data_IF_471744942275
#
_entry.id   IF_471744942275
#
_cell.length_a   1.000
_cell.length_b   1.000
_cell.length_c   1.000
_cell.angle_alpha   90.00
_cell.angle_beta   90.00
_cell.angle_gamma   90.00
#
_symmetry.space_group_name_H-M   'P 1'
#
loop_
_entity.id
_entity.type
_entity.pdbx_description
1 polymer ?
#
# COMPACT_ATOMS: atom_id res chain seq x y z
N UNK A 1 0.67 -20.90 -13.32
CA UNK A 1 0.10 -20.28 -14.06
C UNK A 1 -0.85 -19.59 -13.84
N UNK A 2 -0.39 -17.84 -13.40
CA UNK A 2 -1.55 -16.70 -13.22
C UNK A 2 -2.24 -17.12 -14.45
N UNK A 3 -3.54 -16.82 -14.52
CA UNK A 3 -4.35 -16.56 -15.73
C UNK A 3 -4.01 -15.22 -15.89
N UNK A 4 -3.84 -14.41 -16.25
CA UNK A 4 -3.71 -12.97 -17.09
C UNK A 4 -4.54 -12.72 -17.84
N UNK A 5 -5.65 -11.99 -18.07
CA UNK A 5 -5.79 -10.99 -19.09
C UNK A 5 -5.97 -9.54 -19.60
N UNK A 6 -5.07 -9.22 -20.63
CA UNK A 6 -4.87 -8.28 -20.74
C UNK A 6 -5.60 -7.52 -21.77
N UNK A 7 -6.00 -6.16 -21.29
CA UNK A 7 -6.78 -5.44 -22.58
C UNK A 7 -6.39 -4.13 -22.95
N UNK A 8 -6.79 -3.59 -24.32
CA UNK A 8 -6.02 -2.78 -24.50
C UNK A 8 -7.02 -1.37 -24.44
N UNK A 9 -6.79 -0.42 -24.15
CA UNK A 9 -7.75 0.67 -24.88
C UNK A 9 -6.69 1.85 -25.55
N UNK A 10 -7.77 2.28 -26.63
CA UNK A 10 -6.87 3.58 -27.10
C UNK A 10 -7.09 4.70 -26.89
N UNK A 11 -8.04 4.95 -26.25
CA UNK A 11 -8.66 6.24 -25.26
C UNK A 11 -8.84 6.20 -23.60
N UNK A 12 -8.50 7.76 -23.23
CA UNK A 12 -8.76 7.72 -21.93
C UNK A 12 -10.33 7.48 -21.44
N UNK A 13 -10.90 8.16 -22.42
CA UNK A 13 -12.35 7.59 -22.22
C UNK A 13 -13.06 5.83 -22.31
N UNK A 14 -12.51 5.38 -23.35
CA UNK A 14 -12.74 4.23 -22.63
C UNK A 14 -12.38 3.38 -21.95
N UNK A 15 -11.54 3.61 -21.34
CA UNK A 15 -10.47 2.95 -19.89
C UNK A 15 -11.03 3.69 -19.27
N UNK A 16 -11.89 4.77 -18.91
CA UNK A 16 -12.77 5.86 -17.90
C UNK A 16 -14.01 5.06 -17.88
N UNK A 17 -14.74 4.83 -19.10
CA UNK A 17 -15.78 3.98 -19.32
C UNK A 17 -16.12 2.58 -19.34
N UNK A 18 -14.88 1.50 -18.88
CA UNK A 18 -14.93 0.61 -18.96
C UNK A 18 -15.87 -0.29 -17.43
N UNK A 19 -16.69 -0.65 -18.02
CA UNK A 19 -17.16 -1.45 -16.45
C UNK A 19 -17.88 -2.89 -17.00
N UNK A 20 -17.26 -3.85 -17.96
CA UNK A 20 -17.25 -5.16 -17.69
C UNK A 20 -16.71 -6.46 -17.16
N UNK A 21 -15.82 -5.95 -16.58
CA UNK A 21 -14.87 -6.50 -15.49
C UNK A 21 -14.34 -5.58 -14.66
N UNK A 22 -13.75 -5.83 -13.23
CA UNK A 22 -12.56 -5.01 -12.57
C UNK A 22 -11.32 -5.25 -13.02
N UNK A 23 -10.49 -3.73 -12.91
CA UNK A 23 -9.18 -3.93 -13.92
C UNK A 23 -8.60 -4.16 -12.71
N UNK A 24 -7.70 -5.16 -12.12
CA UNK A 24 -6.50 -5.19 -11.48
C UNK A 24 -5.58 -4.04 -10.99
N UNK A 25 -5.08 -4.09 -12.46
CA UNK A 25 -3.82 -2.80 -12.29
C UNK A 25 -3.94 -2.21 -14.45
N UNK A 26 -3.25 -1.08 -14.28
CA UNK A 26 -3.47 -0.27 -15.53
C UNK A 26 -2.25 0.17 -15.86
N UNK A 27 -1.66 -0.48 -17.09
CA UNK A 27 0.06 0.49 -17.76
C UNK A 27 -0.25 1.70 -18.23
N UNK A 28 -0.51 2.90 -17.71
CA UNK A 28 -0.88 4.47 -18.24
C UNK A 28 0.39 4.86 -18.45
N UNK A 29 0.13 5.60 -19.86
CA UNK A 29 1.24 6.64 -20.60
C UNK A 29 0.66 7.65 -20.30
N UNK A 30 1.73 8.68 -19.58
CA UNK A 30 1.50 10.17 -19.32
C UNK A 30 0.67 10.55 -20.60
N UNK A 31 1.79 10.18 -22.17
CA UNK A 31 1.23 11.23 -22.73
C UNK A 31 0.59 10.13 -23.87
N UNK A 32 -1.13 10.97 -23.20
CA UNK A 32 -2.24 10.01 -23.92
C UNK A 32 -2.55 10.58 -25.56
N UNK A 33 -1.91 11.52 -25.93
CA UNK A 33 -1.87 12.44 -27.21
C UNK A 33 -2.69 14.01 -26.81
N UNK A 34 -4.04 13.72 -26.56
CA UNK A 34 -4.59 15.13 -26.08
C UNK A 34 -5.09 15.31 -24.69
N UNK A 35 -4.58 13.93 -24.04
CA UNK A 35 -4.83 13.61 -22.61
C UNK A 35 -3.78 13.45 -21.48
N UNK A 36 -4.04 13.99 -20.51
CA UNK A 36 -2.34 13.36 -19.82
C UNK A 36 -2.91 12.02 -18.64
N UNK A 37 -1.90 11.67 -19.01
CA UNK A 37 -2.36 10.23 -18.17
C UNK A 37 -2.43 10.33 -16.68
N UNK A 38 -1.92 11.39 -16.19
CA UNK A 38 -1.81 11.96 -14.48
C UNK A 38 -2.75 12.39 -14.50
N UNK A 39 -3.55 13.22 -14.93
CA UNK A 39 -5.19 13.09 -14.99
C UNK A 39 -6.18 12.34 -14.81
N UNK A 40 -5.72 11.04 -16.15
CA UNK A 40 -6.89 9.75 -15.95
C UNK A 40 -6.53 9.07 -14.67
N UNK A 41 -5.39 8.73 -14.21
CA UNK A 41 -5.29 8.30 -13.19
C UNK A 41 -5.87 8.94 -12.01
N UNK A 42 -5.51 10.30 -11.75
CA UNK A 42 -6.47 11.03 -10.38
C UNK A 42 -8.02 10.69 -10.69
N UNK A 43 -8.32 10.57 -12.11
CA UNK A 43 -9.69 9.55 -12.04
C UNK A 43 -10.32 8.54 -11.78
N UNK A 44 -9.46 7.52 -12.28
CA UNK A 44 -9.59 5.96 -11.72
C UNK A 44 -8.85 6.28 -9.85
N UNK A 45 -8.21 6.73 -9.46
CA UNK A 45 -7.95 6.28 -8.31
C UNK A 45 -9.48 7.04 -7.79
N UNK A 46 -9.91 7.77 -8.09
CA UNK A 46 -11.53 8.32 -7.53
C UNK A 46 -12.99 6.97 -7.99
N UNK A 47 -12.85 6.63 -8.69
CA UNK A 47 -13.97 5.54 -9.48
C UNK A 47 -13.28 3.74 -9.07
N UNK A 48 -12.47 3.61 -9.23
CA UNK A 48 -11.46 2.79 -8.85
C UNK A 48 -10.06 2.28 -8.20
N UNK A 49 -10.76 2.72 -6.72
CA UNK A 49 -9.14 2.94 -5.58
C UNK A 49 -8.49 1.59 -5.42
N UNK A 50 -8.79 0.57 -5.84
CA UNK A 50 -7.77 -0.80 -5.89
C UNK A 50 -7.17 -0.93 -7.09
N UNK A 51 -8.04 -0.51 -8.31
CA UNK A 51 -6.57 -0.46 -9.41
C UNK A 51 -5.42 0.11 -9.39
N UNK A 52 -4.27 -1.04 -9.67
CA UNK A 52 -3.21 -0.39 -9.44
C UNK A 52 -2.75 0.12 -10.83
N UNK A 53 -1.95 1.83 -10.50
CA UNK A 53 -1.64 2.07 -11.75
C UNK A 53 0.00 2.29 -11.78
N UNK A 54 -0.26 1.72 -12.82
CA UNK A 54 1.67 2.08 -13.41
C UNK A 54 2.01 3.26 -15.09
N UNK A 55 2.50 3.85 -14.09
CA UNK A 55 3.03 5.10 -15.06
C UNK A 55 4.13 4.22 -16.41
N UNK A 56 3.97 4.68 -17.35
CA UNK A 56 5.02 4.32 -18.74
C UNK A 56 5.03 5.66 -19.80
N UNK A 57 6.43 6.13 -19.40
CA UNK A 57 6.51 7.02 -20.32
C UNK A 57 8.39 6.92 -20.83
N UNK A 58 8.49 8.29 -22.06
CA UNK A 58 9.71 8.41 -22.54
C UNK A 58 10.19 9.18 -21.92
N UNK A 59 9.85 9.90 -21.03
CA UNK A 59 10.44 11.14 -20.13
C UNK A 59 10.70 10.86 -18.62
N UNK A 60 11.90 11.56 -18.11
CA UNK A 60 12.18 10.87 -16.94
C UNK A 60 11.27 12.35 -15.42
N UNK A 61 11.49 13.49 -16.29
CA UNK A 61 10.83 14.45 -15.53
C UNK A 61 9.54 14.41 -14.73
N UNK A 62 8.82 13.54 -15.37
CA UNK A 62 7.41 13.31 -15.12
C UNK A 62 7.37 12.87 -13.88
N UNK A 63 8.39 12.11 -13.06
CA UNK A 63 8.40 11.30 -12.22
C UNK A 63 8.05 12.29 -10.38
N UNK A 64 8.19 13.82 -10.92
CA UNK A 64 7.99 14.41 -9.55
C UNK A 64 6.46 14.67 -9.86
N UNK A 65 5.55 15.08 -10.79
CA UNK A 65 4.55 15.21 -11.27
C UNK A 65 3.32 14.06 -10.57
N UNK A 66 3.89 12.77 -10.39
CA UNK A 66 3.32 11.55 -10.48
C UNK A 66 2.69 11.82 -8.82
N UNK A 67 3.29 12.39 -7.67
CA UNK A 67 3.48 12.55 -6.33
C UNK A 67 1.77 12.77 -5.78
N UNK A 68 1.05 13.36 -6.38
CA UNK A 68 -0.03 13.68 -6.11
C UNK A 68 -1.55 12.81 -6.81
N UNK A 69 -0.80 11.56 -7.26
CA UNK A 69 -1.41 10.14 -7.84
C UNK A 69 -1.23 9.25 -6.82
N UNK A 70 -1.88 8.15 -6.31
CA UNK A 70 -2.26 7.00 -5.89
C UNK A 70 -1.39 5.63 -7.32
N UNK A 71 -0.39 5.88 -6.94
CA UNK A 71 0.08 4.55 -8.00
C UNK A 71 1.19 3.54 -7.43
N UNK A 72 1.66 2.74 -8.38
CA UNK A 72 2.81 1.43 -7.67
C UNK A 72 3.77 1.42 -8.03
N UNK A 73 4.24 1.83 -9.61
CA UNK A 73 5.07 1.88 -10.04
C UNK A 73 5.32 3.35 -11.35
N UNK A 74 6.25 3.50 -11.22
CA UNK A 74 6.97 4.39 -12.82
C UNK A 74 8.17 4.22 -13.50
N UNK A 75 7.63 3.68 -14.75
CA UNK A 75 8.82 3.10 -15.75
C UNK A 75 9.11 3.78 -17.12
N UNK A 76 10.77 4.18 -17.31
CA UNK A 76 10.49 4.64 -18.62
C UNK A 76 10.70 3.14 -19.79
N UNK A 77 9.54 3.41 -20.61
CA UNK A 77 9.34 2.87 -21.86
C UNK A 77 10.42 2.12 -22.21
N UNK A 78 11.88 2.40 -22.21
CA UNK A 78 12.98 1.59 -22.75
C UNK A 78 13.91 1.09 -21.67
N UNK A 79 12.97 0.67 -20.22
CA UNK A 79 12.97 -0.01 -19.67
C UNK A 79 12.00 -1.27 -19.12
N UNK A 80 11.11 -0.95 -20.24
CA UNK A 80 9.75 -2.04 -19.26
C UNK A 80 10.28 -3.21 -19.31
N UNK A 81 10.50 -3.71 -20.73
CA UNK A 81 11.18 -5.12 -20.67
C UNK A 81 11.41 -5.67 -19.56
N UNK A 82 13.22 -4.72 -18.93
CA UNK A 82 13.85 -5.35 -17.89
C UNK A 82 12.81 -5.28 -16.46
N UNK A 83 12.02 -4.73 -16.43
CA UNK A 83 11.37 -4.17 -15.32
C UNK A 83 10.01 -5.03 -15.11
N UNK A 84 9.41 -5.66 -15.91
CA UNK A 84 8.01 -6.02 -16.53
C UNK A 84 8.13 -7.05 -15.12
N UNK A 85 8.71 -7.81 -14.58
CA UNK A 85 8.81 -9.31 -13.85
C UNK A 85 8.98 -8.30 -12.52
N UNK A 86 9.52 -7.66 -12.63
CA UNK A 86 9.71 -6.98 -10.99
C UNK A 86 8.17 -5.77 -10.87
N UNK A 87 7.81 -5.33 -11.49
CA UNK A 87 6.41 -4.41 -11.72
C UNK A 87 5.22 -5.98 -11.47
N UNK A 88 5.17 -7.39 -12.32
CA UNK A 88 3.99 -8.36 -12.16
C UNK A 88 4.10 -8.75 -10.68
N UNK A 89 5.19 -8.78 -10.26
CA UNK A 89 5.26 -9.36 -8.89
C UNK A 89 4.81 -8.32 -7.78
N UNK A 90 5.27 -7.08 -7.76
CA UNK A 90 4.36 -6.01 -7.30
C UNK A 90 3.02 -5.88 -7.11
N UNK A 91 2.76 -6.08 -8.46
CA UNK A 91 0.94 -5.98 -8.30
C UNK A 91 0.02 -7.32 -7.79
N UNK A 92 0.91 -8.46 -8.21
CA UNK A 92 0.78 -9.76 -7.32
C UNK A 92 0.64 -9.51 -5.68
N UNK A 93 1.76 -8.91 -5.01
CA UNK A 93 1.87 -9.23 -3.71
C UNK A 93 0.60 -7.78 -3.24
N UNK A 94 0.53 -6.59 -3.76
CA UNK A 94 -0.33 -5.89 -3.70
C UNK A 94 -2.06 -6.41 -3.67
N UNK A 95 -1.92 -7.37 -4.26
CA UNK A 95 -3.50 -7.83 -4.56
C UNK A 95 -3.55 -8.95 -2.97
N UNK A 96 -2.48 -10.08 -3.33
CA UNK A 96 -2.50 -11.04 -1.87
C UNK A 96 -2.61 -10.15 -0.85
N UNK A 97 -2.08 -9.23 -0.55
CA UNK A 97 -1.87 -8.43 0.74
C UNK A 97 -3.80 -7.26 1.11
N UNK A 98 -4.29 -7.04 -0.29
CA UNK A 98 -5.43 -6.42 0.10
C UNK A 98 -6.55 -8.01 0.29
N UNK A 99 -6.43 -9.04 0.20
CA UNK A 99 -7.14 -10.19 0.35
C UNK A 99 -6.84 -10.76 2.04
N UNK A 100 -5.74 -10.83 2.15
CA UNK A 100 -5.08 -10.54 3.78
C UNK A 100 -6.06 -9.74 4.82
N UNK A 101 -6.56 -10.34 5.92
CA UNK A 101 -7.89 -9.37 6.34
C UNK A 101 -7.67 -9.94 7.90
N UNK A 102 -7.95 -8.85 9.09
CA UNK A 102 -7.72 -9.26 10.57
C UNK A 102 -9.33 -8.91 10.70
N UNK A 103 -10.35 -9.55 11.51
CA UNK A 103 -11.51 -9.27 11.86
C UNK A 103 -11.43 -8.73 13.50
N UNK A 104 -12.35 -7.87 13.41
CA UNK A 104 -12.17 -6.91 13.92
C UNK A 104 -13.32 -6.47 14.71
N UNK A 105 -13.85 -5.80 16.26
CA UNK A 105 -15.09 -4.96 17.02
C UNK A 105 -14.54 -3.53 16.56
N UNK A 106 -15.97 -2.92 16.48
CA UNK A 106 -16.26 -1.62 16.53
C UNK A 106 -16.31 -1.39 18.16
N UNK A 107 -16.90 -0.05 18.65
CA UNK A 107 -17.20 -0.03 20.17
C UNK A 107 -18.41 -0.56 20.14
N UNK A 108 -19.20 -0.65 19.41
CA UNK A 108 -20.96 -1.02 19.69
C UNK A 108 -20.81 -2.65 19.34
N UNK A 109 -19.26 -3.19 19.54
CA UNK A 109 -19.37 -4.68 18.98
C UNK A 109 -20.07 -5.58 17.92
N UNK A 110 -20.04 -4.92 16.56
CA UNK A 110 -20.05 -5.15 15.73
C UNK A 110 -18.55 -5.64 15.08
N UNK A 111 -18.89 -6.56 14.34
CA UNK A 111 -17.72 -7.50 13.69
C UNK A 111 -17.15 -6.65 12.49
N UNK A 112 -15.79 -6.38 11.98
CA UNK A 112 -15.47 -5.44 10.80
C UNK A 112 -14.21 -6.25 10.26
N UNK A 113 -14.40 -6.43 8.92
CA UNK A 113 -13.29 -7.00 8.35
C UNK A 113 -12.42 -5.84 8.01
N UNK A 114 -10.84 -5.81 8.27
CA UNK A 114 -10.02 -4.85 7.96
C UNK A 114 -8.91 -5.10 7.02
N UNK A 115 -8.84 -4.91 6.09
CA UNK A 115 -8.06 -5.26 5.28
C UNK A 115 -6.01 -4.83 5.78
N UNK A 116 -5.16 -5.38 5.51
CA UNK A 116 -3.43 -4.99 5.92
C UNK A 116 -3.51 -3.62 5.67
N UNK A 117 -3.76 -3.26 4.30
CA UNK A 117 -2.74 -2.29 3.84
C UNK A 117 -4.18 -0.87 4.72
N UNK A 118 -4.61 -1.37 5.24
CA UNK A 118 -5.53 0.13 5.81
C UNK A 118 -5.12 0.15 7.42
N UNK A 119 -4.63 -0.76 7.74
CA UNK A 119 -3.66 -1.04 9.31
C UNK A 119 -2.53 0.06 9.32
N UNK A 120 -2.87 1.20 10.09
CA UNK A 120 -1.68 2.27 10.61
C UNK A 120 -0.99 1.47 11.17
N UNK A 121 -0.86 1.09 12.46
CA UNK A 121 -0.35 0.11 13.35
C UNK A 121 -1.33 -0.64 14.59
N UNK A 122 -0.68 -1.47 15.23
CA UNK A 122 -1.38 -2.17 16.39
C UNK A 122 -0.92 -1.78 17.12
N UNK A 123 -1.70 -1.45 18.43
CA UNK A 123 -0.92 -1.35 20.05
C UNK A 123 -1.57 -2.05 21.39
N UNK A 124 -1.20 -2.34 22.03
CA UNK A 124 -1.15 -3.48 23.17
C UNK A 124 -1.91 -2.01 23.86
N UNK A 125 -3.22 -2.14 24.17
CA UNK A 125 -3.86 -1.58 25.09
C UNK A 125 -4.35 -2.65 26.25
N UNK A 126 -3.77 -2.89 27.54
CA UNK A 126 -4.00 -3.53 28.83
C UNK A 126 -3.90 -5.37 27.82
N UNK A 127 -5.29 -5.71 28.59
CA UNK A 127 -5.59 -7.33 27.72
C UNK A 127 -6.44 -7.32 26.67
N UNK A 128 -6.52 -5.92 25.73
CA UNK A 128 -7.22 -5.74 24.51
C UNK A 128 -5.43 -5.33 23.42
N UNK A 129 -6.20 -5.33 22.23
CA UNK A 129 -5.24 -5.34 21.03
C UNK A 129 -6.17 -3.96 20.44
N UNK A 130 -5.22 -2.86 20.01
CA UNK A 130 -6.28 -1.97 19.48
C UNK A 130 -5.61 -1.85 17.49
N UNK A 131 -6.35 -2.12 16.65
CA UNK A 131 -6.15 -1.83 15.53
C UNK A 131 -6.36 -0.42 14.99
N UNK A 132 -4.92 0.32 14.87
CA UNK A 132 -5.32 1.70 14.43
C UNK A 132 -5.09 2.17 12.24
N UNK A 133 -6.52 2.04 11.86
CA UNK A 133 -6.82 2.46 10.91
C UNK A 133 -6.63 3.70 9.92
N UNK A 134 -6.99 3.34 8.70
CA UNK A 134 -7.09 5.34 8.35
C UNK A 134 -8.91 5.29 8.05
N UNK A 135 -9.51 4.51 8.94
CA UNK A 135 -11.13 4.89 9.00
C UNK A 135 -11.16 4.85 10.47
N UNK A 136 -10.42 4.54 11.73
CA UNK A 136 -11.07 4.33 12.59
C UNK A 136 -10.29 3.96 13.27
N UNK A 137 -10.56 3.58 15.06
CA UNK A 137 -10.11 2.42 16.02
C UNK A 137 -10.67 1.36 16.31
N UNK A 138 -10.38 0.47 16.16
CA UNK A 138 -10.82 -1.01 16.06
C UNK A 138 -10.48 -1.81 17.33
N UNK A 139 -10.91 -2.12 18.25
CA UNK A 139 -10.60 -3.94 18.84
C UNK A 139 -10.65 -4.93 18.33
N UNK A 140 -9.04 -5.84 18.47
CA UNK A 140 -9.12 -7.01 18.29
C UNK A 140 -9.19 -7.51 19.79
N UNK A 141 -10.10 -8.83 20.01
CA UNK A 141 -10.37 -9.84 20.77
C UNK A 141 -9.16 -10.92 20.58
N UNK A 142 -7.96 -10.78 20.21
CA UNK A 142 -6.69 -11.78 20.07
C UNK A 142 -5.54 -11.44 20.91
N UNK A 143 -4.50 -11.79 21.38
CA UNK A 143 -3.34 -11.41 21.83
C UNK A 143 -2.82 -10.60 21.05
N UNK A 144 -2.09 -9.36 21.43
CA UNK A 144 -0.82 -8.78 20.93
C UNK A 144 -0.22 -9.42 19.92
N UNK A 145 0.58 -10.82 20.71
CA UNK A 145 1.68 -11.53 20.33
C UNK A 145 1.10 -12.30 19.31
N UNK A 146 -0.17 -12.71 19.07
CA UNK A 146 -0.67 -13.61 18.16
C UNK A 146 -1.15 -12.62 16.61
N UNK A 147 -1.40 -11.88 17.00
CA UNK A 147 -1.74 -10.74 16.31
C UNK A 147 -0.59 -10.13 15.15
N UNK A 148 0.26 -10.05 16.37
CA UNK A 148 2.51 -10.36 15.27
C UNK A 148 2.61 -10.93 14.54
N UNK A 149 2.26 -12.62 14.87
CA UNK A 149 2.40 -13.51 14.07
C UNK A 149 1.64 -13.60 12.86
N UNK A 150 0.37 -12.78 12.88
CA UNK A 150 -0.91 -13.13 11.44
C UNK A 150 -0.04 -11.76 10.66
N UNK A 151 0.28 -10.49 11.37
CA UNK A 151 1.12 -9.63 10.67
C UNK A 151 2.45 -9.78 9.93
N UNK A 152 3.08 -10.87 10.40
CA UNK A 152 4.44 -11.37 9.56
C UNK A 152 4.72 -10.84 8.25
N UNK A 153 5.50 -10.24 8.11
CA UNK A 153 5.87 -9.96 6.38
C UNK A 153 6.77 -8.59 6.49
N UNK A 154 6.35 -8.22 5.14
CA UNK A 154 7.62 -6.86 5.20
C UNK A 154 7.06 -5.66 5.23
N UNK A 155 5.75 -5.24 5.23
CA UNK A 155 5.19 -4.07 5.76
C UNK A 155 4.80 -4.14 6.58
N UNK A 156 5.16 -5.10 7.82
CA UNK A 156 5.02 -4.64 9.35
C UNK A 156 5.87 -5.06 10.30
N UNK A 157 6.50 -4.24 10.97
CA UNK A 157 7.62 -4.72 12.01
C UNK A 157 6.99 -4.37 13.47
N UNK A 158 7.23 -5.29 14.70
CA UNK A 158 7.30 -4.69 16.18
C UNK A 158 8.80 -3.91 16.34
N UNK A 159 7.86 -2.48 16.39
CA UNK A 159 8.82 -1.87 16.74
C UNK A 159 8.96 -1.36 18.23
N UNK A 160 8.27 -1.54 19.23
CA UNK A 160 7.34 -1.78 20.50
C UNK A 160 7.19 -3.02 21.05
N UNK A 161 7.19 -3.48 22.41
CA UNK A 161 6.28 -4.03 23.46
C UNK A 161 4.74 -3.86 22.78
N UNK A 162 4.95 -2.84 22.75
CA UNK A 162 2.96 -2.60 22.50
C UNK A 162 2.91 -1.83 20.96
N UNK A 163 3.95 -1.58 20.20
CA UNK A 163 4.16 -1.40 18.87
C UNK A 163 4.11 -2.39 17.65
N UNK A 164 3.16 -2.38 16.64
CA UNK A 164 3.82 -2.80 15.51
C UNK A 164 3.48 -2.06 14.06
N UNK A 165 4.24 -1.36 13.53
CA UNK A 165 4.01 -0.28 12.56
C UNK A 165 3.83 -1.21 10.92
N UNK A 166 2.78 -0.35 10.44
CA UNK A 166 3.48 -0.67 8.79
C UNK A 166 3.91 0.19 8.02
N UNK A 167 4.66 0.23 7.73
CA UNK A 167 5.87 0.79 6.89
C UNK A 167 5.06 1.57 5.50
N UNK A 168 4.07 1.10 4.87
CA UNK A 168 3.23 1.70 3.72
C UNK A 168 2.91 2.98 4.49
N UNK A 169 2.49 3.18 5.58
CA UNK A 169 2.20 4.82 6.35
C UNK A 169 3.31 5.63 7.15
N UNK A 170 4.49 4.96 7.49
CA UNK A 170 5.55 5.89 7.63
C UNK A 170 5.78 6.76 6.38
N UNK A 171 5.92 8.10 7.07
CA UNK A 171 6.25 9.45 6.10
C UNK A 171 7.72 9.83 6.56
N UNK A 172 7.56 9.83 7.76
CA UNK A 172 9.02 9.65 8.59
C UNK A 172 10.05 8.91 9.59
N UNK A 173 11.18 8.45 8.99
CA UNK A 173 11.63 7.43 10.17
C UNK A 173 12.93 8.31 11.02
N UNK A 174 12.85 8.27 12.50
CA UNK A 174 14.02 9.40 13.16
C UNK A 174 14.61 7.98 13.65
N UNK A 175 15.81 8.74 14.72
CA UNK A 175 16.56 7.15 15.10
C UNK A 175 15.34 6.46 16.65
N UNK A 176 14.51 6.91 17.05
CA UNK A 176 13.63 6.29 18.23
C UNK A 176 12.17 6.44 17.87
N UNK A 177 11.69 6.93 16.33
CA UNK A 177 10.17 7.26 16.26
C UNK A 177 10.29 7.23 15.05
N UNK A 178 8.79 6.32 14.30
CA UNK A 178 8.30 6.91 13.05
C UNK A 178 7.31 7.79 12.94
N UNK A 179 7.27 9.08 12.24
CA UNK A 179 5.90 9.91 11.96
C UNK A 179 5.25 9.01 11.24
N UNK A 180 3.92 9.20 10.97
CA UNK A 180 3.19 8.25 9.67
C UNK A 180 2.65 9.63 8.87
N UNK A 181 2.21 9.49 7.71
CA UNK A 181 1.18 10.15 7.04
C UNK A 181 0.20 11.07 7.48
N UNK A 182 -0.45 10.27 8.30
CA UNK A 182 -1.93 10.96 8.98
C UNK A 182 -1.12 12.08 10.60
N UNK A 183 0.07 12.52 10.75
CA UNK A 183 0.75 13.20 11.99
C UNK A 183 0.91 12.06 12.73
N UNK A 184 0.38 10.96 12.95
CA UNK A 184 0.90 10.24 14.29
C UNK A 184 1.79 9.66 14.61
N UNK A 185 3.09 9.63 15.62
CA UNK A 185 3.99 9.00 16.16
C UNK A 185 3.58 8.06 16.59
N UNK A 186 4.88 6.66 16.09
CA UNK A 186 4.83 5.44 16.62
C UNK A 186 6.31 5.33 17.18
N UNK A 187 6.48 4.86 18.67
CA UNK A 187 7.74 5.16 19.34
C UNK A 187 8.17 3.71 19.13
N UNK A 188 9.48 3.68 18.86
CA UNK A 188 10.31 2.85 18.90
C UNK A 188 11.17 2.57 20.34
N UNK A 189 11.01 1.31 20.64
CA UNK A 189 11.59 1.12 22.12
C UNK A 189 13.33 0.35 21.67
N UNK A 190 14.17 0.85 22.93
CA UNK A 190 15.38 0.69 22.77
C UNK A 190 15.89 -1.22 21.98
N UNK A 191 14.94 -2.17 22.33
CA UNK A 191 15.14 -3.62 22.35
C UNK A 191 14.61 -4.04 20.98
N UNK A 192 13.92 -3.02 20.65
CA UNK A 192 13.67 -3.13 18.52
C UNK A 192 14.23 -2.54 18.08
N UNK A 193 15.09 -1.62 18.07
CA UNK A 193 15.44 -0.55 17.31
C UNK A 193 16.67 -0.82 16.28
N UNK A 194 17.29 -1.73 16.58
CA UNK A 194 18.10 -2.38 15.30
C UNK A 194 17.13 -3.22 14.20
N UNK A 195 16.54 -4.26 14.89
CA UNK A 195 15.68 -5.25 13.95
C UNK A 195 14.10 -4.12 13.21
N UNK A 196 13.97 -3.09 14.08
CA UNK A 196 12.96 -2.28 12.85
C UNK A 196 13.10 -1.80 12.11
N UNK A 197 14.88 -0.94 12.37
CA UNK A 197 15.34 -0.25 11.09
C UNK A 197 16.12 -0.91 10.33
N UNK A 198 16.37 -2.25 10.04
CA UNK A 198 16.67 -3.20 8.97
C UNK A 198 15.55 -3.34 8.63
N UNK A 199 14.65 -4.07 9.36
CA UNK A 199 13.34 -4.04 8.20
C UNK A 199 12.95 -3.15 7.81
N UNK A 200 13.12 -2.04 8.07
CA UNK A 200 12.61 -0.59 7.45
C UNK A 200 13.26 -0.40 5.90
N UNK A 201 14.75 -0.32 6.42
CA UNK A 201 15.30 -0.76 4.92
C UNK A 201 15.54 -1.10 4.48
N UNK A 202 14.95 -2.93 4.50
CA UNK A 202 15.11 -3.76 3.49
C UNK A 202 13.27 -3.37 2.86
N UNK A 203 12.41 -2.86 3.41
CA UNK A 203 11.00 -2.88 3.14
C UNK A 203 11.57 -1.30 2.07
N UNK A 204 12.41 -0.30 2.16
CA UNK A 204 12.50 0.85 1.75
C UNK A 204 13.10 0.43 0.37
N UNK A 205 13.79 -0.81 0.23
CA UNK A 205 15.23 -0.51 -1.24
C UNK A 205 13.74 -1.24 -2.24
N UNK A 206 12.67 -2.18 -1.79
CA UNK A 206 11.58 -2.79 -2.50
C UNK A 206 10.75 -2.23 -3.14
N UNK A 207 10.61 -0.72 -2.40
CA UNK A 207 9.70 0.00 -3.00
C UNK A 207 10.32 1.73 -3.18
N UNK A 208 11.73 1.52 -3.56
CA UNK A 208 12.34 2.68 -4.38
C UNK A 208 12.47 2.66 -5.55
#
# INVERSE_FOLDING_TARGET
>A
DMGMEVMCFSTAEELLEYKETPLDAVFLDIELGRANGIFVAKKLNKVRPNCKIIYMTNYLHYATEIYNTEHIWFVIKSKFTDKIGDIIGKIVSDMKDQERKIVAETKERKKVSIAFPDILYIERDGKYTKCVTVWGVYTIKRKFDEIAEVLSGIDFSRCHNSYIVNFRHVREAKRNLYTLYNGQIVYISKSHLEETKADFLQWSMMYV
#
